data_IF_221690421065
#
_entry.id   IF_221690421065
#
_cell.length_a   1.000
_cell.length_b   1.000
_cell.length_c   1.000
_cell.angle_alpha   90.00
_cell.angle_beta   90.00
_cell.angle_gamma   90.00
#
_symmetry.space_group_name_H-M   'P 1'
#
loop_
_entity.id
_entity.type
_entity.pdbx_description
1 polymer ?
#
# COMPACT_ATOMS: atom_id res chain seq x y z
N UNK A 1 13.77 12.77 2.64
CA UNK A 1 13.97 11.31 2.53
C UNK A 1 11.94 11.27 2.61
N UNK A 2 11.56 11.25 1.60
CA UNK A 2 10.30 10.50 1.46
C UNK A 2 9.96 8.91 1.50
N UNK A 3 9.32 8.19 2.66
CA UNK A 3 9.67 6.78 2.72
C UNK A 3 8.19 6.93 3.32
N UNK A 4 7.09 5.92 2.33
CA UNK A 4 6.09 5.58 2.54
C UNK A 4 5.45 4.57 2.18
N UNK A 5 5.15 3.19 2.67
CA UNK A 5 4.31 1.64 2.27
C UNK A 5 3.24 1.82 3.29
N UNK A 6 2.31 1.23 2.35
CA UNK A 6 1.21 1.25 2.88
C UNK A 6 0.05 0.13 1.84
N UNK A 7 -0.84 -0.76 2.81
CA UNK A 7 -2.04 -1.36 2.18
C UNK A 7 -3.10 -0.47 1.94
N UNK A 8 -3.44 -0.88 0.64
CA UNK A 8 -4.78 -0.36 0.09
C UNK A 8 -5.93 -1.25 -0.30
N UNK A 9 -6.71 -0.95 0.01
CA UNK A 9 -8.07 -2.06 -0.20
C UNK A 9 -9.22 -1.56 -0.06
N UNK A 10 -10.68 -2.43 0.04
CA UNK A 10 -11.72 -2.00 0.83
C UNK A 10 -11.34 -2.04 1.86
N UNK A 11 -12.36 -0.79 2.56
CA UNK A 11 -12.79 -0.63 4.35
C UNK A 11 -12.69 -1.62 5.03
N UNK A 12 -14.01 -2.31 4.45
CA UNK A 12 -14.55 -3.68 5.31
C UNK A 12 -13.57 -4.79 5.36
N UNK A 13 -12.85 -4.88 4.30
CA UNK A 13 -11.36 -5.57 3.96
C UNK A 13 -10.62 -5.62 5.06
N UNK A 14 -10.27 -4.17 4.90
CA UNK A 14 -9.27 -3.43 5.98
C UNK A 14 -9.55 -3.85 7.65
N UNK A 15 -11.06 -3.25 7.55
CA UNK A 15 -10.98 -3.12 9.18
C UNK A 15 -11.24 -4.52 9.61
N UNK A 16 -11.24 -5.65 8.80
CA UNK A 16 -10.77 -6.93 9.64
C UNK A 16 -9.82 -7.39 10.03
N UNK A 17 -8.44 -6.55 9.26
CA UNK A 17 -7.53 -7.20 9.51
C UNK A 17 -7.04 -6.06 10.89
N UNK A 18 -7.71 -6.01 11.91
CA UNK A 18 -7.59 -5.12 13.11
C UNK A 18 -7.32 -6.49 13.58
N UNK A 19 -8.31 -7.56 13.36
CA UNK A 19 -8.14 -8.59 14.36
C UNK A 19 -6.66 -9.53 14.26
N UNK A 20 -5.97 -9.32 13.07
CA UNK A 20 -4.80 -10.00 13.05
C UNK A 20 -3.87 -9.03 13.48
N UNK A 21 -4.05 -7.89 12.91
CA UNK A 21 -2.96 -6.60 13.11
C UNK A 21 -3.51 -5.51 13.80
N UNK A 22 -3.72 -5.93 15.64
CA UNK A 22 -4.63 -4.71 16.45
C UNK A 22 -3.75 -3.40 16.04
N UNK A 23 -2.10 -3.42 16.00
CA UNK A 23 -1.63 -2.20 15.91
C UNK A 23 -1.61 -1.33 14.79
N UNK A 24 -2.83 -1.86 13.60
CA UNK A 24 -2.55 -1.32 12.56
C UNK A 24 -3.62 -0.25 12.76
N UNK A 25 -3.33 1.33 12.13
CA UNK A 25 -4.37 1.96 12.12
C UNK A 25 -5.42 1.68 10.84
N UNK A 26 -6.17 1.77 10.54
CA UNK A 26 -7.26 1.68 9.52
C UNK A 26 -7.61 3.28 9.07
N UNK A 27 -6.80 3.43 8.30
CA UNK A 27 -7.16 5.27 7.58
C UNK A 27 -8.16 4.91 6.26
N UNK A 28 -9.38 5.57 6.77
CA UNK A 28 -10.83 5.82 5.65
C UNK A 28 -10.39 6.21 4.43
N UNK A 29 -10.11 5.90 3.15
CA UNK A 29 -10.11 6.53 1.80
C UNK A 29 -11.47 7.09 1.39
N UNK A 30 -11.34 7.91 0.40
CA UNK A 30 -12.52 8.07 -0.79
C UNK A 30 -13.03 6.60 -1.00
N UNK A 31 -14.12 6.07 -2.08
CA UNK A 31 -14.68 5.18 -2.93
C UNK A 31 -14.69 3.93 -2.12
N UNK A 32 -14.94 3.72 -1.35
CA UNK A 32 -14.96 2.80 -0.28
C UNK A 32 -14.05 2.14 -0.05
N UNK A 33 -13.05 2.55 -0.24
CA UNK A 33 -11.58 2.25 0.39
C UNK A 33 -10.86 2.80 1.73
N UNK A 34 -9.98 1.92 2.15
CA UNK A 34 -9.37 2.38 3.11
C UNK A 34 -7.46 2.19 3.28
N UNK A 35 -6.87 2.20 3.70
CA UNK A 35 -5.14 2.56 4.04
C UNK A 35 -4.52 1.90 5.77
N UNK A 36 -3.59 1.24 5.37
CA UNK A 36 -3.02 0.75 6.45
C UNK A 36 -1.71 1.22 6.36
N UNK A 37 -1.12 2.22 6.92
CA UNK A 37 0.44 2.98 6.50
C UNK A 37 1.12 1.76 7.52
N UNK A 38 2.50 1.28 7.10
CA UNK A 38 3.48 0.05 7.91
C UNK A 38 4.31 1.04 8.09
N UNK A 39 3.95 1.49 9.67
CA UNK A 39 4.91 2.14 10.53
C UNK A 39 5.61 1.21 11.29
N UNK A 40 6.65 1.35 12.12
CA UNK A 40 7.45 0.49 12.81
C UNK A 40 6.85 -0.58 13.43
N UNK A 41 5.55 0.11 13.97
CA UNK A 41 4.90 -0.68 15.11
C UNK A 41 4.07 -2.20 14.06
N UNK A 42 3.68 -2.11 13.75
CA UNK A 42 3.08 -2.80 12.25
C UNK A 42 4.06 -3.90 11.42
N UNK A 43 5.34 -3.13 11.38
CA UNK A 43 6.40 -4.18 11.24
C UNK A 43 6.81 -5.33 12.04
N UNK A 44 6.72 -4.60 13.13
CA UNK A 44 7.49 -5.75 13.87
C UNK A 44 6.62 -6.37 14.49
N UNK A 45 5.22 -6.20 14.28
CA UNK A 45 3.97 -7.45 14.63
C UNK A 45 4.06 -8.42 13.77
N UNK A 46 3.90 -7.71 12.54
CA UNK A 46 4.22 -8.45 11.07
C UNK A 46 5.38 -9.21 11.25
N UNK A 47 6.83 -9.14 11.75
CA UNK A 47 7.57 -10.09 12.08
C UNK A 47 7.71 -11.15 12.73
N UNK A 48 7.08 -10.46 13.52
CA UNK A 48 6.98 -11.78 14.92
C UNK A 48 5.70 -13.05 15.00
N UNK A 49 4.86 -12.64 13.99
CA UNK A 49 3.85 -13.75 12.93
C UNK A 49 4.10 -14.30 11.97
N UNK A 50 5.02 -13.93 11.25
CA UNK A 50 5.27 -14.50 9.74
C UNK A 50 5.68 -15.46 10.13
N UNK A 51 5.11 -16.56 9.35
CA UNK A 51 6.06 -17.76 8.90
C UNK A 51 6.57 -17.83 7.88
N UNK A 52 7.72 -18.75 8.21
CA UNK A 52 8.89 -18.93 6.98
C UNK A 52 8.08 -19.91 5.91
N UNK A 53 6.59 -19.53 5.24
CA UNK A 53 6.19 -20.33 4.42
C UNK A 53 5.81 -19.80 2.90
N UNK A 54 5.58 -18.44 3.34
CA UNK A 54 5.27 -17.41 2.16
C UNK A 54 6.43 -17.11 1.36
N UNK A 55 6.23 -17.89 0.01
CA UNK A 55 7.08 -16.55 -0.53
C UNK A 55 7.16 -15.39 -1.27
N UNK A 56 7.47 -14.23 -0.45
CA UNK A 56 7.45 -12.83 -0.62
C UNK A 56 7.32 -12.46 -2.21
N UNK A 57 6.40 -11.76 -2.01
CA UNK A 57 6.44 -10.56 -3.73
C UNK A 57 7.38 -10.34 -3.60
N UNK A 58 8.43 -10.08 -4.43
CA UNK A 58 9.59 -9.00 -4.41
C UNK A 58 9.25 -7.73 -5.50
N UNK A 59 9.44 -6.47 -4.65
CA UNK A 59 9.00 -5.38 -5.25
C UNK A 59 9.93 -5.26 -6.53
N UNK A 60 10.43 -3.99 -7.37
CA UNK A 60 11.10 -3.98 -8.40
C UNK A 60 12.47 -2.89 -7.67
N UNK A 61 11.74 -1.71 -6.77
CA UNK A 61 12.51 -1.38 -6.46
C UNK A 61 13.06 -0.84 -4.79
N UNK A 62 12.52 -1.76 -4.15
CA UNK A 62 12.83 -1.77 -2.68
C UNK A 62 12.43 -3.07 -2.02
N UNK A 63 12.30 -2.96 -0.60
CA UNK A 63 12.33 -4.16 0.43
C UNK A 63 10.70 -3.98 0.81
N UNK A 64 10.19 -5.02 0.40
CA UNK A 64 8.95 -5.58 0.89
C UNK A 64 8.76 -5.70 2.66
N UNK A 65 8.35 -4.97 3.44
CA UNK A 65 8.31 -5.25 4.80
C UNK A 65 8.01 -6.88 5.17
N UNK A 66 8.18 -7.44 5.89
CA UNK A 66 8.44 -9.18 6.76
C UNK A 66 6.88 -9.33 7.11
N UNK A 67 6.33 -10.29 5.88
CA UNK A 67 5.07 -10.57 6.58
C UNK A 67 3.71 -9.89 5.86
N UNK A 68 4.01 -8.80 4.77
CA UNK A 68 3.12 -7.82 4.10
C UNK A 68 2.65 -8.95 3.76
N UNK A 69 3.23 -10.04 2.51
CA UNK A 69 2.88 -10.64 1.64
C UNK A 69 1.47 -11.88 2.27
N UNK A 70 2.03 -12.56 3.36
CA UNK A 70 1.28 -13.41 4.08
C UNK A 70 0.11 -12.61 4.67
N UNK A 71 -0.50 -11.18 4.90
CA UNK A 71 -0.95 -10.66 4.85
C UNK A 71 -2.10 -10.14 3.73
N UNK A 72 -1.22 -9.85 2.90
CA UNK A 72 -2.11 -8.96 1.73
C UNK A 72 -2.86 -10.35 0.94
N UNK A 73 -2.05 -11.60 1.15
CA UNK A 73 -2.31 -13.05 0.61
C UNK A 73 -3.74 -13.05 1.14
N UNK A 74 -3.66 -13.31 2.61
CA UNK A 74 -4.76 -13.55 3.18
C UNK A 74 -6.36 -12.59 3.39
N UNK A 75 -5.70 -10.97 3.45
CA UNK A 75 -6.78 -10.40 2.84
C UNK A 75 -7.56 -10.55 1.51
N UNK A 76 -6.61 -10.71 0.51
CA UNK A 76 -7.18 -10.67 -0.70
C UNK A 76 -8.35 -11.95 -1.39
N UNK A 77 -9.01 -12.48 0.26
CA UNK A 77 -9.90 -13.41 -0.61
C UNK A 77 -11.09 -12.48 -0.50
N UNK A 78 -11.56 -11.26 0.13
CA UNK A 78 -12.87 -10.68 -0.03
C UNK A 78 -12.25 -9.48 -0.75
N UNK A 79 -11.54 -9.39 -1.35
CA UNK A 79 -11.43 -7.85 -2.44
C UNK A 79 -9.75 -8.09 -2.72
N UNK A 80 -9.45 -7.28 -3.82
CA UNK A 80 -8.41 -6.87 -4.27
C UNK A 80 -7.25 -5.99 -3.11
N UNK A 81 -6.09 -6.40 -2.72
CA UNK A 81 -5.58 -6.10 -1.09
C UNK A 81 -4.00 -5.15 -2.40
N UNK A 82 -3.92 -3.95 -2.19
CA UNK A 82 -2.52 -3.56 -2.86
C UNK A 82 -1.29 -3.01 -2.26
N UNK A 83 -0.13 -3.37 -1.87
CA UNK A 83 0.67 -2.61 -1.71
C UNK A 83 1.36 -1.64 -2.43
N UNK A 84 1.71 -0.08 -1.93
CA UNK A 84 2.45 0.81 -2.34
C UNK A 84 3.29 1.23 -1.74
N UNK A 85 4.39 1.70 -2.26
CA UNK A 85 5.20 2.16 -1.63
C UNK A 85 5.90 3.28 -2.35
N UNK A 86 6.24 4.52 -2.26
CA UNK A 86 7.67 5.17 -3.15
C UNK A 86 8.79 6.14 -1.93
N UNK A 87 9.81 5.58 -2.54
CA UNK A 87 10.98 6.54 -1.68
C UNK A 87 12.03 7.17 -2.81
N UNK A 88 11.31 8.52 -2.40
CA UNK A 88 11.89 9.42 -3.03
C UNK A 88 12.64 10.34 -2.28
N UNK A 89 14.06 10.75 -2.62
CA UNK A 89 15.33 11.47 -2.03
C UNK A 89 15.50 12.83 -3.22
N UNK A 90 15.25 14.12 -2.42
CA UNK A 90 15.79 15.37 -3.47
C UNK A 90 14.87 15.61 -4.88
N UNK A 91 14.05 14.47 -5.00
CA UNK A 91 13.02 14.57 -6.56
C UNK A 91 13.39 13.36 -7.39
N UNK A 92 14.81 12.33 -7.10
CA UNK A 92 14.64 11.89 -7.27
C UNK A 92 14.27 9.87 -6.40
N UNK A 93 13.96 8.76 -7.43
CA UNK A 93 13.42 8.12 -6.16
C UNK A 93 12.60 7.03 -7.22
N UNK A 94 11.51 5.88 -6.52
CA UNK A 94 11.09 5.18 -7.36
C UNK A 94 9.44 4.61 -6.59
N UNK A 95 8.78 3.84 -6.86
CA UNK A 95 7.29 3.29 -6.65
C UNK A 95 7.33 2.24 -7.08
N UNK A 96 7.65 0.88 -5.70
CA UNK A 96 6.72 -0.09 -6.00
C UNK A 96 5.26 -0.14 -6.11
N UNK A 97 4.36 -1.08 -6.30
CA UNK A 97 3.33 -1.38 -6.89
C UNK A 97 2.47 -3.15 -6.83
N UNK A 98 2.21 -3.97 -5.69
CA UNK A 98 1.95 -4.97 -6.31
C UNK A 98 0.37 -5.08 -5.41
N UNK A 99 0.15 -5.95 -6.14
CA UNK A 99 -1.71 -6.36 -5.68
C UNK A 99 -1.80 -7.92 -5.63
N UNK A 100 -2.81 -8.39 -4.60
CA UNK A 100 -3.17 -9.43 -4.61
C UNK A 100 -4.61 -9.86 -4.94
N UNK A 101 -4.88 -10.66 -5.06
CA UNK A 101 -6.43 -11.15 -5.20
C UNK A 101 -6.59 -12.45 -5.10
N UNK A 102 -7.74 -13.38 -4.29
CA UNK A 102 -7.50 -14.73 -3.88
C UNK A 102 -6.45 -15.32 -3.31
N UNK A 103 -5.11 -14.93 -2.62
CA UNK A 103 -3.98 -15.18 -2.27
C UNK A 103 -2.62 -14.84 -3.45
N UNK A 104 -3.16 -14.87 -4.20
CA UNK A 104 -2.49 -14.40 -5.90
C UNK A 104 -1.81 -13.02 -6.06
N UNK A 105 -0.66 -13.32 -6.60
CA UNK A 105 0.08 -11.38 -6.93
C UNK A 105 -0.48 -11.59 -8.39
N UNK A 106 -1.66 -10.41 -8.40
CA UNK A 106 -2.16 -10.25 -10.10
C UNK A 106 -1.67 -9.31 -10.95
N UNK A 107 -0.42 -8.30 -10.03
CA UNK A 107 0.23 -7.32 -10.57
C UNK A 107 1.43 -6.98 -9.54
N UNK A 108 2.40 -6.76 -10.07
CA UNK A 108 4.03 -6.58 -9.70
C UNK A 108 4.75 -5.83 -10.55
N UNK A 109 4.76 -3.90 -10.24
CA UNK A 109 4.88 -3.14 -11.03
C UNK A 109 6.69 -2.55 -10.24
N UNK A 110 7.12 -2.44 -10.83
CA UNK A 110 8.33 -0.61 -10.04
C UNK A 110 8.99 -0.05 -10.94
N UNK A 111 9.48 1.14 -10.71
CA UNK A 111 10.48 1.88 -11.18
C UNK A 111 11.28 1.75 -10.23
N UNK A 112 12.80 2.97 -10.83
CA UNK A 112 13.64 3.50 -10.50
C UNK A 112 14.23 4.18 -10.63
N UNK A 113 15.41 5.17 -9.85
CA UNK A 113 15.72 6.18 -9.88
C UNK A 113 16.25 6.77 -11.13
N UNK A 114 16.15 5.50 -12.21
CA UNK A 114 17.48 5.93 -13.43
C UNK A 114 16.40 5.67 -14.34
N UNK A 115 15.16 5.16 -14.03
CA UNK A 115 13.98 5.22 -14.78
C UNK A 115 12.64 4.98 -14.39
N UNK A 116 12.05 6.34 -13.63
CA UNK A 116 10.97 6.39 -13.35
C UNK A 116 9.83 7.23 -13.99
N UNK A 117 9.18 6.33 -13.99
CA UNK A 117 7.56 6.40 -15.16
C UNK A 117 7.00 7.70 -15.25
N UNK A 118 7.01 8.00 -16.07
CA UNK A 118 5.87 9.38 -15.76
C UNK A 118 4.71 9.28 -16.10
N UNK A 119 3.92 10.28 -15.19
CA UNK A 119 2.38 10.44 -15.07
C UNK A 119 1.92 10.35 -16.95
N UNK A 120 0.71 10.10 -16.86
CA UNK A 120 0.18 9.09 -15.74
C UNK A 120 0.22 7.10 -15.36
N UNK A 121 1.39 7.32 -15.93
CA UNK A 121 1.79 5.61 -15.89
C UNK A 121 3.04 5.28 -14.94
N UNK A 122 2.69 5.76 -13.66
CA UNK A 122 3.19 5.56 -12.25
C UNK A 122 2.94 4.18 -12.07
N UNK A 123 3.82 3.19 -11.77
CA UNK A 123 3.32 1.78 -11.30
C UNK A 123 1.86 2.48 -10.00
N UNK A 124 2.51 3.07 -9.48
CA UNK A 124 1.17 3.22 -8.25
C UNK A 124 -0.21 3.48 -8.80
N UNK A 125 -0.31 4.96 -10.07
CA UNK A 125 -1.47 4.86 -10.45
C UNK A 125 -2.19 3.59 -11.14
N UNK A 126 -1.20 3.11 -12.25
CA UNK A 126 -1.43 1.96 -12.79
C UNK A 126 -2.47 0.76 -11.45
N UNK A 127 -1.71 0.49 -10.63
CA UNK A 127 -2.06 -0.35 -9.77
C UNK A 127 -3.70 0.22 -9.17
N UNK A 128 -3.53 1.48 -9.07
CA UNK A 128 -4.89 2.18 -8.27
C UNK A 128 -5.89 1.91 -9.44
N UNK A 129 -5.40 1.98 -10.77
CA UNK A 129 -6.65 1.75 -11.68
C UNK A 129 -7.02 0.16 -11.81
N UNK A 130 -6.25 -0.72 -11.68
CA UNK A 130 -6.73 -2.24 -11.41
C UNK A 130 -7.45 -2.13 -10.19
N UNK A 131 -7.42 -1.90 -9.14
CA UNK A 131 -8.26 -1.60 -8.05
C UNK A 131 -9.29 -1.31 -8.18
N UNK A 132 -10.19 -0.40 -9.40
CA UNK A 132 -11.29 0.40 -9.61
C UNK A 132 -11.16 1.83 -8.85
N UNK A 133 -10.07 2.44 -8.76
CA UNK A 133 -10.05 3.74 -8.17
C UNK A 133 -10.79 4.39 -9.51
N UNK A 134 -11.78 5.68 -9.51
CA UNK A 134 -11.90 6.41 -10.47
C UNK A 134 -11.63 7.41 -10.06
N UNK A 135 -10.97 8.21 -11.05
CA UNK A 135 -11.23 9.78 -11.20
C UNK A 135 -12.00 10.53 -11.50
N UNK A 136 -11.74 12.10 -12.17
CA UNK A 136 -12.53 13.29 -12.26
C UNK A 136 -11.53 13.70 -13.12
N UNK A 137 -12.70 14.31 -14.22
CA UNK A 137 -11.65 15.06 -15.06
C UNK A 137 -10.71 16.52 -14.73
N UNK A 138 -9.09 15.90 -15.14
CA UNK A 138 -8.02 16.74 -14.60
C UNK A 138 -7.57 16.02 -13.06
N UNK A 139 -7.85 14.73 -13.20
CA UNK A 139 -7.11 14.51 -11.43
C UNK A 139 -6.82 12.87 -11.49
N UNK A 140 -5.46 13.14 -10.78
CA UNK A 140 -5.02 11.17 -11.44
C UNK A 140 -5.74 10.64 -10.07
N UNK A 141 -5.46 9.30 -9.89
CA UNK A 141 -5.64 8.16 -9.07
C UNK A 141 -5.19 8.18 -7.46
N UNK A 142 -4.07 8.96 -8.07
CA UNK A 142 -3.30 9.47 -6.46
C UNK A 142 -4.43 10.45 -5.46
N UNK A 143 -4.40 11.47 -6.78
CA UNK A 143 -5.14 12.53 -5.85
C UNK A 143 -6.46 12.36 -5.78
N UNK A 144 -7.15 11.53 -6.32
CA UNK A 144 -8.67 11.55 -6.07
C UNK A 144 -9.03 10.60 -4.94
N UNK A 145 -7.80 9.78 -4.36
CA UNK A 145 -7.60 9.23 -2.95
C UNK A 145 -7.19 10.35 -1.70
N UNK A 146 -6.60 10.97 -2.10
CA UNK A 146 -6.17 11.76 -1.34
C UNK A 146 -4.77 11.45 -0.26
N UNK A 147 -3.91 10.62 -1.45
CA UNK A 147 -2.76 10.30 -0.71
C UNK A 147 -1.65 11.02 -0.86
N UNK A 148 -1.34 12.14 -1.28
CA UNK A 148 -0.93 13.35 -1.02
C UNK A 148 -0.79 13.94 0.13
N UNK A 149 -1.80 13.63 1.29
CA UNK A 149 -2.33 14.45 2.59
C UNK A 149 -1.25 14.40 3.36
N UNK A 150 -0.36 12.92 3.55
CA UNK A 150 0.67 12.97 4.37
C UNK A 150 1.84 12.32 4.16
N UNK A 151 2.90 12.76 4.32
CA UNK A 151 4.56 12.28 3.83
C UNK A 151 5.33 11.48 4.60
N UNK A 152 4.35 10.81 5.39
CA UNK A 152 4.74 9.57 6.24
C UNK A 152 3.74 8.72 7.17
N UNK A 153 4.49 7.40 7.04
CA UNK A 153 3.63 6.47 7.43
C UNK A 153 2.95 6.42 9.40
N UNK A 154 3.63 7.17 9.68
CA UNK A 154 3.55 7.88 11.22
C UNK A 154 2.08 9.16 11.52
N UNK A 155 2.42 9.83 10.46
CA UNK A 155 1.44 11.27 10.21
C UNK A 155 0.22 10.21 9.67
N UNK A 156 0.21 9.67 9.25
CA UNK A 156 -1.09 9.13 8.20
C UNK A 156 -1.67 7.73 10.12
N UNK A 157 -1.17 6.96 10.54
CA UNK A 157 -1.37 6.49 11.67
C UNK A 157 -2.00 7.52 12.81
N UNK A 158 -1.19 8.92 13.24
CA UNK A 158 -1.30 9.62 14.09
C UNK A 158 -2.71 10.06 13.88
N UNK A 159 -3.02 10.12 12.46
CA UNK A 159 -4.71 10.75 12.08
C UNK A 159 -5.81 10.42 12.36
N UNK A 160 -5.32 8.63 11.95
CA UNK A 160 -6.42 8.06 12.41
C UNK A 160 -6.72 7.36 13.53
N UNK A 161 -5.89 7.62 14.67
CA UNK A 161 -5.97 7.31 16.48
C UNK A 161 -6.23 8.55 16.79
N UNK A 162 -6.81 9.80 16.12
CA UNK A 162 -7.63 10.92 16.61
C UNK A 162 -8.65 11.46 16.23
N UNK A 163 -9.52 10.22 15.05
CA UNK A 163 -10.68 10.07 14.64
C UNK A 163 -11.34 9.35 15.11
#
# INVERSE_FOLDING_TARGET
MHWIQVLIGPLETLTKARSLLPAAAICPLPQGLALIPVTHTVEVQLQSQATAHTTAAVPHSGELAVGITELASRLSDQGPILYAATYIHGGTGGQDAVIWHKGEVILNLGDDEDHMSAWPDSPISRALRHIGVTVQTGQDEFDALGLGRYRSNEAWAEKASQA
#
